data_IF_412827172062
#
_entry.id   IF_412827172062
#
_cell.length_a   1.000
_cell.length_b   1.000
_cell.length_c   1.000
_cell.angle_alpha   90.00
_cell.angle_beta   90.00
_cell.angle_gamma   90.00
#
_symmetry.space_group_name_H-M   'P 1'
#
loop_
_entity.id
_entity.type
_entity.pdbx_description
1 polymer ?
#
# COMPACT_ATOMS: atom_id res chain seq x y z
N UNK A 1 39.50 -5.54 -9.14
CA UNK A 1 38.50 -4.24 -10.01
C UNK A 1 37.32 -4.03 -9.17
N UNK A 2 37.14 -3.15 -7.89
CA UNK A 2 35.88 -2.54 -7.35
C UNK A 2 35.06 -1.69 -8.34
N UNK A 3 34.03 -2.15 -8.97
CA UNK A 3 33.23 -1.02 -9.29
C UNK A 3 32.02 -0.73 -8.38
N UNK A 4 32.42 1.00 -8.00
CA UNK A 4 31.50 1.83 -7.23
C UNK A 4 29.85 1.84 -7.54
N UNK A 5 29.11 0.58 -7.26
CA UNK A 5 27.78 1.21 -7.68
C UNK A 5 27.33 2.04 -6.97
N UNK A 6 26.95 3.50 -7.92
CA UNK A 6 26.37 4.61 -7.69
C UNK A 6 25.04 4.64 -6.79
N UNK A 7 24.72 4.76 -5.43
CA UNK A 7 23.89 4.64 -4.96
C UNK A 7 23.12 5.81 -4.88
N UNK A 8 22.20 6.07 -6.12
CA UNK A 8 21.80 7.30 -6.20
C UNK A 8 20.60 7.29 -7.77
N UNK A 9 19.49 6.25 -7.37
CA UNK A 9 18.60 6.19 -7.96
C UNK A 9 17.67 5.39 -7.75
N UNK A 10 17.02 5.57 -6.71
CA UNK A 10 16.23 5.20 -5.88
C UNK A 10 14.92 5.40 -5.80
N UNK A 11 14.52 6.64 -6.36
CA UNK A 11 13.64 7.28 -6.08
C UNK A 11 12.60 7.89 -7.68
N UNK A 12 11.99 6.95 -8.08
CA UNK A 12 10.99 7.27 -9.23
C UNK A 12 10.18 5.58 -9.73
N UNK A 13 9.41 5.46 -8.79
CA UNK A 13 7.74 5.26 -9.09
C UNK A 13 7.11 4.89 -7.90
N UNK A 14 5.92 5.82 -8.38
CA UNK A 14 5.02 6.33 -7.03
C UNK A 14 5.05 7.46 -6.62
N UNK A 15 5.87 8.76 -6.74
CA UNK A 15 5.83 10.34 -6.84
C UNK A 15 4.89 10.65 -7.71
N UNK A 16 3.89 10.16 -7.55
CA UNK A 16 2.51 11.24 -8.40
C UNK A 16 2.86 12.85 -7.82
N UNK A 17 2.97 13.74 -8.88
CA UNK A 17 2.76 15.34 -8.55
C UNK A 17 3.59 16.06 -7.57
N UNK A 18 4.81 16.64 -8.31
CA UNK A 18 4.75 18.26 -7.91
C UNK A 18 5.26 18.43 -9.67
N UNK A 19 4.55 19.02 -10.15
CA UNK A 19 4.69 19.47 -11.48
C UNK A 19 5.81 20.79 -11.33
N UNK A 20 6.84 21.14 -11.42
CA UNK A 20 8.12 22.04 -10.80
C UNK A 20 8.04 22.23 -12.71
N UNK A 21 7.16 23.37 -12.70
CA UNK A 21 7.18 24.46 -13.93
C UNK A 21 8.60 25.12 -13.95
N UNK A 22 9.68 24.50 -14.83
CA UNK A 22 10.92 25.63 -14.43
C UNK A 22 10.30 26.29 -16.39
N UNK A 23 10.27 27.46 -15.18
CA UNK A 23 10.61 28.83 -16.73
C UNK A 23 11.73 29.53 -16.08
N UNK A 24 12.81 28.80 -17.39
CA UNK A 24 13.99 29.25 -17.38
C UNK A 24 13.64 30.90 -18.05
N UNK A 25 13.57 32.21 -16.77
CA UNK A 25 14.15 33.40 -17.37
C UNK A 25 14.99 33.93 -16.52
N UNK A 26 16.14 34.32 -17.07
CA UNK A 26 17.20 35.55 -16.89
C UNK A 26 17.10 36.22 -15.73
N UNK A 27 18.06 36.72 -14.87
CA UNK A 27 17.73 37.98 -13.61
C UNK A 27 18.21 39.09 -13.93
N UNK A 28 17.58 39.68 -13.83
CA UNK A 28 17.13 41.23 -13.62
C UNK A 28 17.14 41.72 -12.64
N UNK A 29 18.41 42.41 -11.83
CA UNK A 29 18.79 42.95 -10.70
C UNK A 29 17.86 44.63 -10.78
N UNK A 30 17.05 45.09 -9.94
CA UNK A 30 16.57 46.32 -8.96
C UNK A 30 16.15 45.60 -7.95
N UNK A 31 16.16 46.96 -6.80
CA UNK A 31 16.47 46.50 -5.32
C UNK A 31 15.20 47.32 -4.83
N UNK A 32 15.15 46.73 -3.58
CA UNK A 32 14.91 46.45 -2.11
C UNK A 32 13.69 47.93 -2.02
N UNK A 33 12.44 47.10 -1.60
CA UNK A 33 11.98 48.83 -0.50
C UNK A 33 10.83 47.14 0.45
N UNK A 34 11.32 47.61 1.71
CA UNK A 34 10.38 47.47 2.96
C UNK A 34 9.44 47.91 3.20
N UNK A 35 8.26 46.61 3.37
CA UNK A 35 7.24 47.12 4.06
C UNK A 35 6.39 46.14 4.50
N UNK A 36 6.79 46.33 6.39
CA UNK A 36 6.17 45.12 7.28
C UNK A 36 4.71 45.73 7.28
N UNK A 37 3.70 44.80 7.28
CA UNK A 37 2.20 44.85 7.91
C UNK A 37 2.32 44.36 9.44
N UNK A 38 1.58 45.55 10.10
CA UNK A 38 1.41 45.43 11.40
C UNK A 38 0.65 44.17 11.58
N UNK A 39 0.75 42.98 12.88
CA UNK A 39 -0.18 42.39 13.86
C UNK A 39 -1.34 43.56 14.18
N UNK A 40 -2.64 43.21 13.64
CA UNK A 40 -3.82 43.15 15.02
C UNK A 40 -4.32 42.13 15.44
N UNK A 41 -4.45 42.71 16.61
CA UNK A 41 -4.23 42.52 17.99
C UNK A 41 -5.98 42.54 18.35
N UNK A 42 -6.70 41.36 18.29
CA UNK A 42 -8.33 41.29 18.27
C UNK A 42 -8.80 40.73 19.77
N UNK A 43 -9.07 41.60 20.20
CA UNK A 43 -9.68 42.12 21.92
C UNK A 43 -10.45 41.08 22.19
N UNK A 44 -9.87 40.22 23.51
CA UNK A 44 -10.52 38.88 24.14
C UNK A 44 -12.18 39.87 24.59
N UNK A 45 -13.44 38.71 24.54
CA UNK A 45 -14.79 39.54 25.32
C UNK A 45 -14.56 38.55 26.74
N UNK A 46 -15.00 38.43 27.49
CA UNK A 46 -15.33 38.16 28.87
C UNK A 46 -15.75 37.09 29.35
N UNK A 47 -15.52 35.64 29.54
CA UNK A 47 -16.11 34.61 30.35
C UNK A 47 -17.24 35.07 31.06
N UNK A 48 -18.35 34.55 30.78
CA UNK A 48 -19.39 34.51 32.25
C UNK A 48 -19.34 33.71 33.04
N UNK A 49 -19.34 33.80 34.18
CA UNK A 49 -19.57 32.91 35.27
C UNK A 49 -20.94 32.10 35.04
N UNK A 50 -20.99 30.61 35.40
CA UNK A 50 -22.04 29.58 35.81
C UNK A 50 -21.99 29.36 37.19
N UNK A 51 -23.24 29.81 37.76
CA UNK A 51 -23.66 29.81 39.04
C UNK A 51 -23.06 28.36 39.33
N UNK A 52 -22.64 27.79 41.06
CA UNK A 52 -23.06 26.54 41.25
C UNK A 52 -24.24 25.79 41.35
N UNK A 53 -24.56 24.74 40.52
CA UNK A 53 -25.60 23.66 41.14
C UNK A 53 -25.54 22.63 42.10
N UNK A 54 -26.45 22.99 43.35
CA UNK A 54 -26.36 22.29 44.38
C UNK A 54 -26.84 20.14 44.00
N UNK A 55 -26.07 20.15 44.80
CA UNK A 55 -25.56 18.13 44.45
C UNK A 55 -26.93 17.51 44.47
N UNK A 56 -27.27 16.72 43.30
CA UNK A 56 -28.35 15.92 43.72
C UNK A 56 -28.56 14.88 44.49
N UNK A 57 -29.14 13.91 45.03
CA UNK A 57 -29.25 12.56 46.35
C UNK A 57 -28.47 11.62 45.58
N UNK A 58 -27.59 10.57 45.94
CA UNK A 58 -27.00 9.98 45.74
C UNK A 58 -27.74 8.35 45.27
N UNK A 59 -28.01 8.07 44.66
CA UNK A 59 -28.56 7.11 43.95
C UNK A 59 -27.39 5.38 44.18
N UNK A 60 -27.89 4.73 44.99
CA UNK A 60 -27.04 3.65 45.37
C UNK A 60 -26.78 2.63 44.40
N UNK A 61 -25.97 2.08 43.69
CA UNK A 61 -25.33 1.47 42.85
C UNK A 61 -25.92 -0.02 42.69
N UNK A 62 -26.89 -0.42 41.79
CA UNK A 62 -27.05 -1.51 41.97
C UNK A 62 -25.81 -2.75 41.63
N UNK A 63 -26.19 -3.96 41.75
CA UNK A 63 -25.27 -4.97 42.08
C UNK A 63 -24.49 -5.68 40.30
N UNK A 64 -23.48 -4.98 40.35
CA UNK A 64 -22.80 -5.51 38.38
C UNK A 64 -23.36 -7.00 38.45
N UNK A 65 -24.10 -7.02 37.04
CA UNK A 65 -24.29 -8.65 36.77
C UNK A 65 -22.46 -9.63 36.19
N UNK A 66 -22.47 -10.55 36.99
CA UNK A 66 -21.44 -11.08 36.75
C UNK A 66 -21.18 -11.44 35.45
N UNK A 67 -19.65 -11.38 34.94
CA UNK A 67 -19.30 -11.35 33.44
C UNK A 67 -19.64 -12.87 33.54
N UNK A 68 -21.01 -13.16 32.79
CA UNK A 68 -20.97 -14.73 31.69
C UNK A 68 -20.12 -14.95 31.03
N UNK A 69 -19.30 -15.90 31.62
CA UNK A 69 -18.01 -16.63 30.62
C UNK A 69 -18.36 -16.60 29.19
N UNK A 70 -18.28 -16.29 28.55
CA UNK A 70 -18.82 -16.61 26.88
C UNK A 70 -18.00 -17.86 27.01
N UNK A 71 -18.22 -18.89 26.25
CA UNK A 71 -17.58 -20.12 25.76
C UNK A 71 -16.54 -19.43 24.36
N UNK A 72 -15.33 -19.47 24.60
CA UNK A 72 -14.40 -18.86 23.56
C UNK A 72 -13.91 -20.10 22.49
N UNK A 73 -14.75 -20.18 21.35
CA UNK A 73 -14.81 -21.73 20.75
C UNK A 73 -12.83 -21.51 19.99
N UNK A 74 -12.58 -22.59 20.67
CA UNK A 74 -11.01 -22.73 20.02
C UNK A 74 -10.71 -22.23 19.06
N UNK A 75 -9.70 -21.06 18.79
CA UNK A 75 -9.06 -20.34 17.63
C UNK A 75 -8.22 -21.31 17.45
N UNK A 76 -8.90 -21.58 15.67
CA UNK A 76 -7.74 -22.14 15.20
C UNK A 76 -6.32 -21.65 14.93
N UNK A 77 -5.50 -22.35 15.42
CA UNK A 77 -3.87 -21.24 15.02
C UNK A 77 -3.26 -22.11 14.10
N UNK A 78 -2.39 -21.64 13.61
CA UNK A 78 -1.59 -21.84 12.45
C UNK A 78 -0.23 -21.51 12.19
N UNK A 79 0.94 -22.71 11.97
CA UNK A 79 2.26 -22.19 11.71
C UNK A 79 2.60 -21.47 10.38
N UNK A 80 3.76 -20.64 10.55
CA UNK A 80 4.60 -20.03 9.74
C UNK A 80 4.33 -20.84 8.38
N UNK A 81 4.62 -21.78 8.02
CA UNK A 81 4.63 -22.87 7.36
C UNK A 81 3.54 -23.53 6.68
N UNK A 82 2.21 -23.27 7.63
CA UNK A 82 1.01 -23.81 7.50
C UNK A 82 0.41 -22.97 6.36
N UNK A 83 0.91 -21.45 6.96
CA UNK A 83 0.18 -19.91 6.60
C UNK A 83 0.73 -19.78 4.65
N UNK A 84 2.16 -20.32 4.35
CA UNK A 84 2.66 -20.38 3.67
C UNK A 84 2.43 -21.44 2.47
N UNK A 85 1.81 -22.46 2.89
CA UNK A 85 1.08 -23.23 2.02
C UNK A 85 0.19 -22.86 1.84
N UNK A 86 -1.23 -22.35 2.57
CA UNK A 86 -2.07 -22.33 2.19
C UNK A 86 -2.14 -20.67 1.37
N UNK A 87 -1.31 -20.18 1.23
CA UNK A 87 -1.24 -18.86 0.88
C UNK A 87 -1.00 -19.63 -0.94
N UNK A 88 0.31 -20.61 -1.02
CA UNK A 88 0.57 -20.98 -1.87
C UNK A 88 -0.54 -21.94 -2.79
N UNK A 89 -1.45 -22.46 -2.06
CA UNK A 89 -2.49 -23.04 -2.72
C UNK A 89 -3.56 -22.10 -2.70
N UNK A 90 -4.05 -21.13 -2.20
CA UNK A 90 -4.93 -19.91 -2.57
C UNK A 90 -4.60 -19.59 -3.71
N UNK A 91 -3.31 -18.92 -4.05
CA UNK A 91 -2.93 -18.53 -5.54
C UNK A 91 -2.68 -19.18 -6.18
N UNK A 92 -2.47 -20.54 -6.72
CA UNK A 92 -2.61 -21.51 -6.97
C UNK A 92 -3.93 -21.73 -7.81
N UNK A 93 -5.11 -21.60 -7.14
CA UNK A 93 -6.79 -21.70 -7.45
C UNK A 93 -7.07 -20.41 -7.67
N UNK A 94 -6.46 -19.22 -7.85
CA UNK A 94 -7.00 -17.85 -8.29
C UNK A 94 -6.32 -17.68 -9.72
N UNK A 95 -7.75 -17.53 -10.35
CA UNK A 95 -8.15 -17.55 -11.71
C UNK A 95 -8.18 -16.20 -12.57
N UNK A 96 -8.94 -15.28 -11.79
CA UNK A 96 -9.33 -13.63 -11.84
C UNK A 96 -9.02 -13.17 -10.20
N UNK A 97 -8.72 -11.83 -10.77
CA UNK A 97 -8.68 -10.67 -9.19
C UNK A 97 -9.15 -9.67 -9.82
N UNK A 98 -9.77 -8.98 -9.37
CA UNK A 98 -10.26 -7.49 -9.32
C UNK A 98 -9.99 -6.97 -7.92
N UNK A 99 -9.48 -5.53 -7.79
CA UNK A 99 -9.33 -4.97 -6.16
C UNK A 99 -9.02 -3.91 -6.60
N UNK A 100 -9.68 -3.00 -5.32
CA UNK A 100 -9.10 -1.75 -4.81
C UNK A 100 -8.06 -1.82 -4.19
N UNK A 101 -7.10 -0.93 -4.58
CA UNK A 101 -5.91 -0.24 -3.24
C UNK A 101 -5.74 0.72 -2.80
N UNK A 102 -5.64 1.10 -1.46
CA UNK A 102 -4.81 2.08 -0.87
C UNK A 102 -3.63 1.72 -0.30
N UNK A 103 -2.70 2.58 -1.02
CA UNK A 103 -1.16 2.36 -0.62
C UNK A 103 -0.80 3.55 0.12
N UNK A 104 0.26 3.60 1.30
CA UNK A 104 0.72 4.62 1.97
C UNK A 104 2.20 4.34 1.69
N UNK A 105 3.17 5.08 2.15
CA UNK A 105 5.10 5.36 2.37
C UNK A 105 5.13 6.39 3.11
N UNK A 106 5.78 5.57 4.18
CA UNK A 106 6.07 6.63 5.29
C UNK A 106 7.89 5.96 5.10
N UNK A 107 8.51 7.10 5.68
CA UNK A 107 10.02 7.25 6.03
C UNK A 107 10.41 7.96 7.13
N UNK A 108 11.06 7.03 8.00
CA UNK A 108 11.15 7.27 9.78
C UNK A 108 9.61 7.23 10.44
N UNK A 109 8.81 6.61 10.24
CA UNK A 109 7.58 6.94 10.65
C UNK A 109 6.55 8.26 10.37
N UNK A 110 7.27 8.86 9.10
CA UNK A 110 6.32 9.90 8.66
C UNK A 110 6.24 9.56 6.84
N UNK A 111 4.70 9.73 7.08
CA UNK A 111 3.75 9.95 6.18
C UNK A 111 4.72 10.45 4.91
N UNK A 112 4.98 9.76 3.53
CA UNK A 112 6.04 10.83 2.84
C UNK A 112 5.22 10.38 1.20
N UNK A 113 4.23 9.63 1.20
CA UNK A 113 3.23 9.54 -0.04
C UNK A 113 2.00 9.02 0.29
N UNK A 114 1.00 9.12 -0.24
CA UNK A 114 -0.62 8.34 -0.32
C UNK A 114 -0.90 7.93 -2.05
N UNK A 115 -1.31 7.00 -2.31
CA UNK A 115 -2.21 6.57 -3.60
C UNK A 115 -3.22 5.48 -3.38
N UNK A 116 -4.31 5.66 -4.24
CA UNK A 116 -5.02 4.59 -4.37
C UNK A 116 -5.41 4.08 -6.16
N UNK A 117 -5.92 2.77 -5.82
CA UNK A 117 -6.08 2.81 -7.02
C UNK A 117 -6.76 1.19 -7.72
N UNK A 118 -6.41 0.35 -8.70
CA UNK A 118 -7.10 -0.81 -9.06
C UNK A 118 -5.87 -1.51 -9.58
N UNK A 119 -6.07 -2.74 -9.06
CA UNK A 119 -5.40 -4.18 -9.69
C UNK A 119 -6.44 -5.44 -9.97
N UNK A 120 -5.97 -5.66 -11.78
CA UNK A 120 -6.50 -6.32 -12.32
C UNK A 120 -5.56 -7.93 -12.53
N UNK A 121 -5.75 -8.89 -12.18
CA UNK A 121 -5.07 -10.14 -12.71
C UNK A 121 -6.11 -11.44 -13.29
N UNK A 122 -5.17 -11.74 -14.38
CA UNK A 122 -5.61 -12.77 -15.55
C UNK A 122 -4.83 -13.91 -15.66
N UNK A 123 -4.98 -15.47 -14.89
CA UNK A 123 -3.75 -16.10 -14.51
C UNK A 123 -4.02 -16.81 -16.05
N UNK A 124 -4.85 -16.56 -17.01
CA UNK A 124 -4.86 -17.87 -17.92
C UNK A 124 -3.92 -17.26 -18.88
N UNK A 125 -3.53 -16.03 -19.60
CA UNK A 125 -2.92 -14.95 -20.11
C UNK A 125 -2.08 -14.60 -18.76
N UNK A 126 -1.63 -14.35 -17.77
CA UNK A 126 -0.41 -14.14 -16.70
C UNK A 126 0.09 -12.36 -17.15
N UNK A 127 -1.72 -11.66 -17.27
CA UNK A 127 -2.08 -10.68 -17.31
C UNK A 127 -1.86 -9.97 -16.02
N UNK A 128 -1.50 -8.55 -15.95
CA UNK A 128 -1.86 -8.09 -14.73
C UNK A 128 -1.66 -6.45 -15.05
N UNK A 129 -2.66 -5.81 -14.73
CA UNK A 129 -2.95 -4.38 -14.57
C UNK A 129 -3.19 -3.60 -13.43
N UNK A 130 -2.24 -2.34 -13.55
CA UNK A 130 -2.70 -1.63 -11.71
C UNK A 130 -2.17 0.04 -12.53
N UNK A 131 -3.64 0.05 -11.86
CA UNK A 131 -3.58 1.49 -12.19
C UNK A 131 -3.99 2.31 -10.70
N UNK A 132 -3.24 3.42 -10.72
CA UNK A 132 -3.25 4.46 -9.99
C UNK A 132 -4.06 5.73 -10.53
N UNK A 133 -4.76 6.09 -9.47
CA UNK A 133 -6.23 7.28 -9.67
C UNK A 133 -5.64 8.45 -8.88
N UNK A 134 -6.32 9.40 -9.72
CA UNK A 134 -5.96 10.81 -9.47
C UNK A 134 -7.17 11.00 -8.48
N UNK A 135 -7.58 12.09 -7.86
CA UNK A 135 -8.87 12.52 -6.81
C UNK A 135 -10.25 12.53 -7.32
N UNK A 136 -9.83 12.30 -9.03
CA UNK A 136 -11.55 12.55 -9.97
C UNK A 136 -11.91 11.16 -9.97
N UNK A 137 -10.96 9.70 -9.38
CA UNK A 137 -10.66 8.45 -9.68
C UNK A 137 -10.34 8.08 -11.17
N UNK A 138 -10.22 8.81 -11.84
CA UNK A 138 -9.51 8.74 -13.17
C UNK A 138 -8.19 8.13 -13.19
N UNK A 139 -7.90 7.37 -14.44
CA UNK A 139 -6.30 6.65 -14.05
C UNK A 139 -5.13 7.92 -14.20
N UNK A 140 -4.38 8.10 -13.73
CA UNK A 140 -3.54 9.02 -13.27
C UNK A 140 -1.88 8.24 -14.31
N UNK A 141 -2.13 6.80 -13.99
CA UNK A 141 -0.88 6.25 -14.58
C UNK A 141 -1.34 4.76 -14.21
N UNK A 142 -1.10 3.94 -15.10
CA UNK A 142 -1.48 2.64 -15.57
C UNK A 142 -0.11 1.61 -15.84
N UNK A 143 -0.44 0.42 -15.10
CA UNK A 143 1.32 -0.46 -15.32
C UNK A 143 0.43 -1.55 -15.93
N UNK A 144 0.74 -2.12 -16.93
CA UNK A 144 0.12 -3.43 -17.72
C UNK A 144 1.46 -4.57 -18.28
N UNK A 145 1.58 -5.53 -17.58
CA UNK A 145 2.61 -6.42 -17.87
C UNK A 145 2.32 -7.69 -18.15
N UNK A 146 2.65 -8.38 -19.22
CA UNK A 146 2.49 -10.19 -19.06
C UNK A 146 3.47 -10.83 -18.23
N UNK A 147 4.62 -10.17 -17.36
CA UNK A 147 5.70 -10.61 -16.35
C UNK A 147 6.83 -10.81 -17.59
N UNK A 148 6.72 -10.47 -18.84
CA UNK A 148 8.06 -10.56 -19.75
C UNK A 148 8.21 -9.05 -19.95
N UNK A 149 7.49 -8.52 -20.16
CA UNK A 149 7.34 -6.97 -20.23
C UNK A 149 6.66 -6.39 -19.16
N UNK A 150 6.83 -4.82 -19.50
CA UNK A 150 5.92 -3.87 -18.54
C UNK A 150 5.95 -2.59 -19.06
N UNK A 151 4.60 -2.24 -19.33
CA UNK A 151 4.20 -1.44 -20.19
C UNK A 151 3.20 -0.07 -19.07
N UNK A 152 4.30 1.19 -18.77
CA UNK A 152 3.77 2.21 -18.33
C UNK A 152 3.21 3.37 -19.00
N UNK A 153 2.11 3.92 -19.01
CA UNK A 153 1.21 4.76 -19.53
C UNK A 153 1.66 5.73 -18.05
N UNK A 154 2.05 7.02 -18.17
CA UNK A 154 1.71 7.92 -17.83
C UNK A 154 0.72 8.77 -18.62
N UNK A 155 -0.71 9.08 -18.31
CA UNK A 155 -2.06 9.81 -18.65
C UNK A 155 -1.67 10.92 -18.68
N UNK A 156 -1.57 11.51 -17.49
CA UNK A 156 -1.18 13.10 -17.27
C UNK A 156 -0.02 13.40 -18.00
N UNK A 157 1.22 12.83 -18.86
CA UNK A 157 2.01 13.30 -19.45
C UNK A 157 2.20 13.05 -20.71
N UNK A 158 0.86 11.94 -21.06
CA UNK A 158 0.66 11.23 -22.36
C UNK A 158 2.12 10.52 -22.59
N UNK A 159 2.75 9.69 -21.83
CA UNK A 159 3.96 9.03 -21.83
C UNK A 159 3.53 7.50 -22.24
N UNK A 160 4.63 6.64 -22.92
CA UNK A 160 4.40 5.45 -22.56
C UNK A 160 5.96 4.87 -22.56
N UNK A 161 6.57 3.95 -21.50
CA UNK A 161 7.56 3.64 -21.69
C UNK A 161 7.07 2.18 -21.23
N UNK A 162 8.26 1.28 -22.21
CA UNK A 162 8.27 -0.08 -22.03
C UNK A 162 9.60 -0.79 -21.42
N UNK A 163 9.40 -1.42 -20.55
CA UNK A 163 10.71 -2.26 -19.96
C UNK A 163 10.71 -3.59 -20.35
N UNK A 164 11.28 -4.62 -20.20
CA UNK A 164 11.37 -5.58 -19.66
C UNK A 164 11.37 -6.22 -18.29
N UNK A 165 10.20 -7.21 -18.33
CA UNK A 165 9.98 -7.52 -16.82
C UNK A 165 11.35 -7.49 -15.87
N UNK A 166 12.39 -8.04 -16.15
CA UNK A 166 13.58 -8.37 -15.13
C UNK A 166 14.42 -7.29 -14.87
N UNK A 167 14.33 -6.36 -15.95
CA UNK A 167 15.03 -4.53 -15.75
C UNK A 167 14.10 -3.74 -14.76
N UNK A 168 12.78 -3.76 -15.21
CA UNK A 168 11.85 -3.55 -14.24
C UNK A 168 11.74 -3.62 -12.68
N UNK A 169 12.00 -5.17 -12.49
CA UNK A 169 12.12 -6.15 -11.02
C UNK A 169 13.40 -5.73 -10.20
N UNK A 170 14.64 -5.06 -10.84
CA UNK A 170 16.08 -5.13 -10.43
C UNK A 170 15.95 -3.24 -9.57
N UNK A 171 14.78 -2.28 -10.41
CA UNK A 171 14.22 -1.09 -9.73
C UNK A 171 13.86 -1.13 -9.19
N UNK A 172 12.18 -2.19 -8.71
CA UNK A 172 11.60 -2.24 -7.72
C UNK A 172 11.53 -2.89 -6.43
N UNK A 173 11.94 -2.40 -5.10
CA UNK A 173 11.64 -3.31 -4.36
C UNK A 173 10.21 -3.61 -3.45
N UNK A 174 9.32 -2.79 -4.49
CA UNK A 174 7.86 -2.71 -4.18
C UNK A 174 7.04 -3.91 -4.85
N UNK A 175 7.55 -4.91 -5.65
CA UNK A 175 6.82 -5.57 -6.30
C UNK A 175 5.77 -6.47 -5.79
N UNK A 176 5.81 -6.72 -4.09
CA UNK A 176 4.52 -7.59 -4.04
C UNK A 176 2.87 -7.78 -4.59
N UNK A 177 2.82 -6.21 -4.98
CA UNK A 177 1.81 -6.27 -5.51
C UNK A 177 1.59 -6.90 -7.00
N UNK A 178 2.92 -7.28 -7.71
CA UNK A 178 2.97 -7.58 -8.74
C UNK A 178 3.35 -8.75 -8.81
N UNK A 179 3.40 -9.46 -7.74
CA UNK A 179 3.20 -10.84 -7.28
C UNK A 179 2.27 -11.81 -7.43
N UNK A 180 0.90 -11.31 -7.73
CA UNK A 180 -0.27 -12.39 -7.59
C UNK A 180 0.05 -13.25 -9.15
N UNK A 181 0.04 -14.91 -8.57
CA UNK A 181 -0.36 -15.61 -9.44
C UNK A 181 1.10 -16.36 -9.57
N UNK A 182 1.99 -15.62 -8.51
CA UNK A 182 3.81 -15.96 -8.36
C UNK A 182 4.04 -15.91 -7.26
N UNK A 183 2.75 -16.01 -5.98
CA UNK A 183 3.53 -16.58 -4.45
C UNK A 183 4.11 -17.47 -4.28
N UNK A 184 3.80 -18.54 -4.67
CA UNK A 184 4.83 -19.94 -4.71
C UNK A 184 6.48 -19.93 -4.98
N UNK A 185 6.86 -19.02 -6.01
CA UNK A 185 7.99 -18.54 -5.94
C UNK A 185 8.38 -17.48 -5.10
N UNK A 186 7.19 -16.61 -4.32
CA UNK A 186 7.99 -15.52 -3.85
C UNK A 186 8.06 -16.54 -2.00
N UNK A 187 7.34 -17.35 -1.82
CA UNK A 187 7.65 -17.61 -0.54
C UNK A 187 8.88 -18.64 -0.72
N UNK A 188 9.61 -19.23 -1.75
CA UNK A 188 10.29 -20.65 -1.70
C UNK A 188 11.38 -19.20 -1.89
N UNK A 189 11.79 -18.39 -2.12
CA UNK A 189 12.76 -17.05 -2.13
C UNK A 189 12.99 -16.46 -0.60
N UNK A 190 12.47 -16.70 0.26
CA UNK A 190 12.01 -16.19 1.51
C UNK A 190 12.06 -17.32 2.86
N UNK A 191 12.26 -16.75 3.93
CA UNK A 191 12.02 -17.54 5.09
C UNK A 191 11.07 -16.78 5.73
N UNK A 192 9.88 -17.93 6.12
CA UNK A 192 8.49 -17.39 6.33
C UNK A 192 8.80 -17.36 7.92
N UNK A 193 8.08 -16.61 8.92
CA UNK A 193 7.78 -16.67 10.22
C UNK A 193 6.63 -15.93 10.47
N UNK A 194 5.81 -16.53 11.37
CA UNK A 194 4.94 -16.07 12.38
C UNK A 194 4.85 -14.44 12.94
N UNK A 195 4.09 -13.49 12.31
CA UNK A 195 4.11 -12.63 13.28
C UNK A 195 3.43 -12.20 14.36
N UNK A 196 2.28 -12.79 13.93
CA UNK A 196 1.02 -12.39 14.95
C UNK A 196 -0.09 -13.36 14.21
N UNK A 197 -1.48 -13.58 14.91
CA UNK A 197 -2.53 -14.25 14.66
C UNK A 197 -3.79 -13.71 15.49
N UNK A 198 -4.75 -13.56 14.52
CA UNK A 198 -6.03 -13.54 15.67
C UNK A 198 -7.12 -14.34 15.10
N UNK A 199 -8.32 -14.71 15.66
CA UNK A 199 -9.14 -15.43 15.07
C UNK A 199 -9.73 -15.01 13.62
N UNK A 200 -9.52 -14.22 13.25
CA UNK A 200 -9.83 -13.82 11.64
C UNK A 200 -8.58 -13.73 10.53
N UNK A 201 -7.65 -13.08 10.88
CA UNK A 201 -6.24 -12.88 10.55
C UNK A 201 -5.40 -13.46 10.43
N UNK A 202 -3.61 -14.12 9.83
CA UNK A 202 -2.43 -13.81 10.86
C UNK A 202 -1.86 -13.05 9.63
N UNK A 203 -0.87 -12.41 10.68
CA UNK A 203 0.43 -12.20 9.77
C UNK A 203 1.29 -13.14 9.68
N UNK A 204 2.06 -12.99 8.08
CA UNK A 204 3.28 -13.80 7.93
C UNK A 204 4.14 -12.86 7.04
N UNK A 205 5.20 -12.87 8.28
CA UNK A 205 6.58 -12.09 7.66
C UNK A 205 7.18 -13.43 7.17
N UNK A 206 7.77 -12.60 5.84
CA UNK A 206 8.93 -12.99 4.61
C UNK A 206 10.29 -12.39 4.76
N UNK A 207 11.32 -12.75 4.98
CA UNK A 207 12.41 -12.27 4.86
C UNK A 207 13.39 -12.68 3.88
N UNK A 208 13.87 -12.24 2.83
CA UNK A 208 14.91 -13.20 1.61
C UNK A 208 15.94 -13.91 2.40
N UNK A 209 16.13 -14.73 1.69
CA UNK A 209 17.15 -15.89 1.65
C UNK A 209 18.23 -15.63 1.62
N UNK A 210 18.32 -14.82 0.86
CA UNK A 210 20.06 -14.06 0.12
C UNK A 210 19.36 -12.82 -0.31
N UNK A 211 20.46 -11.78 -0.87
CA UNK A 211 20.17 -10.67 -1.55
C UNK A 211 19.97 -9.25 -0.86
N UNK A 212 18.83 -8.53 -1.06
CA UNK A 212 19.02 -7.22 -0.48
C UNK A 212 18.12 -7.34 0.94
N UNK A 213 18.16 -6.54 1.91
CA UNK A 213 17.75 -6.93 3.53
C UNK A 213 16.25 -5.96 3.58
N UNK A 214 15.31 -6.69 3.20
CA UNK A 214 14.04 -5.90 3.63
C UNK A 214 12.59 -7.29 4.14
N UNK A 215 12.18 -7.22 4.57
CA UNK A 215 10.62 -7.61 5.23
C UNK A 215 9.78 -7.00 4.29
N UNK A 216 8.79 -8.24 4.21
CA UNK A 216 7.61 -8.14 3.37
C UNK A 216 6.70 -8.62 4.68
N UNK A 217 5.64 -7.77 4.61
CA UNK A 217 4.70 -8.66 5.89
C UNK A 217 3.06 -8.82 4.90
N UNK A 218 2.51 -9.77 4.97
CA UNK A 218 1.16 -10.82 4.13
C UNK A 218 0.41 -10.28 5.24
N UNK A 219 -0.76 -9.59 5.02
CA UNK A 219 -1.84 -10.12 6.56
C UNK A 219 -2.89 -10.79 5.63
N UNK A 220 -2.84 -12.09 6.23
CA UNK A 220 -3.84 -13.30 5.23
C UNK A 220 -4.98 -13.08 5.93
N UNK A 221 -6.55 -13.08 5.35
CA UNK A 221 -7.71 -13.69 5.67
C UNK A 221 -7.86 -15.26 6.23
N UNK A 222 -7.97 -15.57 7.10
CA UNK A 222 -7.93 -17.02 7.59
C UNK A 222 -9.33 -17.99 6.78
N UNK A 223 -10.40 -17.08 6.55
CA UNK A 223 -11.06 -17.72 5.48
C UNK A 223 -11.26 -18.48 4.17
N UNK A 224 -9.96 -17.40 3.71
CA UNK A 224 -9.53 -18.05 2.31
C UNK A 224 -7.84 -17.68 2.01
N UNK A 225 -7.24 -17.32 2.67
CA UNK A 225 -5.52 -16.85 2.61
C UNK A 225 -5.72 -15.67 1.85
N UNK A 226 -6.36 -15.07 1.62
CA UNK A 226 -6.31 -13.97 0.39
C UNK A 226 -5.13 -13.07 1.58
N UNK A 227 -3.94 -12.23 1.01
CA UNK A 227 -3.53 -11.45 1.15
C UNK A 227 -4.30 -9.87 0.92
N UNK A 228 -4.54 -9.71 2.38
CA UNK A 228 -5.32 -8.40 2.75
C UNK A 228 -4.88 -6.87 2.98
N UNK A 229 -3.57 -7.17 3.42
CA UNK A 229 -2.50 -5.97 3.30
C UNK A 229 -1.13 -6.71 2.78
N UNK A 230 -0.48 -5.85 1.91
CA UNK A 230 0.53 -6.25 1.73
C UNK A 230 1.56 -5.00 2.41
N UNK A 231 2.65 -5.32 3.07
CA UNK A 231 3.65 -4.27 3.54
C UNK A 231 5.15 -4.79 2.75
N UNK A 232 6.40 -4.24 3.13
CA UNK A 232 7.47 -4.19 2.78
C UNK A 232 8.01 -2.92 3.18
N UNK A 233 9.19 -3.11 4.48
CA UNK A 233 9.63 -2.60 5.49
C UNK A 233 11.32 -2.76 4.44
N UNK A 234 11.70 -1.43 4.15
CA UNK A 234 13.53 -1.35 3.78
C UNK A 234 14.07 -0.03 4.47
N UNK A 235 15.04 -0.68 5.24
CA UNK A 235 15.57 0.72 5.68
C UNK A 235 14.77 1.29 6.76
N UNK A 236 14.62 2.58 6.74
CA UNK A 236 13.52 3.68 7.08
C UNK A 236 12.38 3.70 6.49
N UNK A 237 12.68 2.96 5.27
CA UNK A 237 11.02 3.05 4.57
C UNK A 237 10.03 1.88 5.17
N UNK A 238 8.52 2.42 4.91
CA UNK A 238 7.53 1.37 5.01
C UNK A 238 6.77 2.12 3.88
N UNK A 239 6.65 1.26 3.06
CA UNK A 239 4.87 0.77 2.49
C UNK A 239 3.94 -0.22 2.35
N UNK A 240 2.80 0.22 2.44
CA UNK A 240 1.72 -0.52 3.11
C UNK A 240 1.10 -0.87 1.77
N UNK A 241 0.29 -1.50 1.49
CA UNK A 241 -0.72 -1.20 0.64
C UNK A 241 -2.08 -2.43 1.43
N UNK A 242 -3.50 -1.54 1.12
CA UNK A 242 -4.20 -2.66 1.58
C UNK A 242 -5.60 -2.66 0.82
N UNK A 243 -5.83 -3.83 0.28
CA UNK A 243 -6.60 -4.71 -0.92
C UNK A 243 -7.86 -4.28 -0.44
N UNK A 244 -8.93 -3.87 -0.86
CA UNK A 244 -10.32 -3.48 -0.59
C UNK A 244 -11.31 -4.34 -1.58
N UNK A 245 -12.53 -4.03 -1.75
CA UNK A 245 -13.85 -4.60 -2.75
C UNK A 245 -12.90 -5.23 -3.88
N UNK A 246 -12.39 -6.62 -3.33
CA UNK A 246 -11.82 -7.96 -3.88
C UNK A 246 -12.90 -8.69 -4.46
N UNK A 247 -13.00 -9.30 -5.86
CA UNK A 247 -13.14 -10.14 -6.75
C UNK A 247 -12.52 -10.89 -6.93
N UNK A 248 -12.65 -12.28 -6.42
CA UNK A 248 -11.92 -13.46 -7.24
C UNK A 248 -12.90 -14.55 -7.94
N UNK A 249 -12.10 -14.63 -8.80
CA UNK A 249 -12.51 -15.90 -9.76
C UNK A 249 -13.60 -15.32 -11.02
N UNK A 250 -14.13 -14.23 -10.67
CA UNK A 250 -15.05 -13.92 -11.90
C UNK A 250 -14.30 -13.24 -12.87
N UNK A 251 -14.58 -13.25 -14.06
CA UNK A 251 -14.43 -12.97 -15.42
C UNK A 251 -14.20 -11.30 -15.18
N UNK A 252 -13.15 -10.85 -15.75
CA UNK A 252 -12.77 -9.24 -15.96
C UNK A 252 -13.39 -9.43 -17.39
N UNK A 253 -13.96 -7.75 -17.34
CA UNK A 253 -14.10 -7.08 -18.88
C UNK A 253 -13.16 -7.30 -20.13
N UNK A 254 -13.95 -7.61 -20.98
CA UNK A 254 -12.93 -7.53 -22.12
C UNK A 254 -11.78 -6.84 -22.59
N UNK A 255 -11.88 -5.56 -22.43
CA UNK A 255 -11.34 -4.35 -22.81
C UNK A 255 -9.93 -4.05 -21.25
N UNK A 256 -10.15 -4.96 -20.07
CA UNK A 256 -9.69 -4.73 -19.14
C UNK A 256 -7.76 -4.31 -19.45
N UNK A 257 -7.29 -5.25 -20.40
CA UNK A 257 -5.89 -5.61 -20.44
C UNK A 257 -5.62 -4.25 -21.92
N UNK A 258 -6.63 -3.95 -22.68
CA UNK A 258 -6.46 -3.19 -23.65
C UNK A 258 -6.12 -4.22 -24.84
N UNK A 259 -5.39 -3.35 -25.74
CA UNK A 259 -4.78 -4.41 -26.85
C UNK A 259 -3.02 -4.44 -26.57
N UNK A 260 -2.22 -4.29 -25.62
CA UNK A 260 -1.49 -3.76 -25.74
C UNK A 260 -0.84 -5.53 -25.41
N UNK A 261 -1.38 -6.75 -25.50
CA UNK A 261 -0.50 -7.90 -25.74
C UNK A 261 -0.92 -8.58 -26.65
N UNK A 262 -0.84 -8.22 -28.11
CA UNK A 262 -1.97 -9.16 -28.91
C UNK A 262 -0.81 -9.95 -29.58
#
# INVERSE_FOLDING_TARGET
MKLSINKGLWALVLACGVSACSNSAEPTLVPETSAQPQQTIAKTAPVKQEKPVAPAPETTPAPAPKPTAEKTKPVKTFSAEELAEELKAWDKKLTFLSTSFEQSTSYDGVLVSQSQGTLSYDKAKNFLRLDTLDKQGEAEQSAITDKKEIIILDNAGNQVTTLSWTDWQEGQPNQALYDFGNYTALVNRHQASLKSQTEDEAVLLLTPKAGEEYKLYLTLDKADFFPKTIAIEADLMLTRAELKNTRKNQSLPADTFGGFFQ
#
